data_IF_784608625483
#
_entry.id   IF_784608625483
#
_cell.length_a   1.000
_cell.length_b   1.000
_cell.length_c   1.000
_cell.angle_alpha   90.00
_cell.angle_beta   90.00
_cell.angle_gamma   90.00
#
_symmetry.space_group_name_H-M   'P 1'
#
loop_
_entity.id
_entity.type
_entity.pdbx_description
1 polymer ?
#
# COMPACT_ATOMS: atom_id res chain seq x y z
N UNK A 1 -23.68 -22.69 -12.49
CA UNK A 1 -22.50 -21.69 -12.70
C UNK A 1 -21.88 -21.46 -11.14
N UNK A 2 -20.80 -22.60 -10.77
CA UNK A 2 -20.65 -22.54 -9.33
C UNK A 2 -19.91 -21.26 -8.82
N UNK A 3 -20.85 -20.64 -7.87
CA UNK A 3 -20.02 -19.82 -7.08
C UNK A 3 -18.44 -20.06 -6.45
N UNK A 4 -17.60 -19.58 -7.30
CA UNK A 4 -16.43 -20.08 -6.73
C UNK A 4 -16.22 -19.31 -5.21
N UNK A 5 -15.95 -20.27 -4.26
CA UNK A 5 -15.52 -19.19 -2.89
C UNK A 5 -14.56 -18.42 -2.12
N UNK A 6 -15.05 -17.67 -1.72
CA UNK A 6 -14.72 -16.73 -1.41
C UNK A 6 -12.82 -16.40 -1.43
N UNK A 7 -11.82 -15.59 -1.37
CA UNK A 7 -10.70 -16.38 -1.59
C UNK A 7 -9.89 -16.68 0.16
N UNK A 8 -10.57 -15.50 0.87
CA UNK A 8 -10.50 -15.64 2.72
C UNK A 8 -11.16 -15.93 3.55
N UNK A 9 -12.37 -16.95 3.53
CA UNK A 9 -13.82 -17.09 4.69
C UNK A 9 -12.71 -17.09 6.02
N UNK A 10 -11.46 -17.90 6.63
CA UNK A 10 -11.20 -17.78 7.81
C UNK A 10 -10.73 -16.27 7.90
N UNK A 11 -10.19 -15.45 7.55
CA UNK A 11 -10.22 -14.20 7.94
C UNK A 11 -10.80 -13.39 7.96
N UNK A 12 -12.21 -13.28 6.93
CA UNK A 12 -13.03 -12.36 7.58
C UNK A 12 -13.62 -13.00 9.00
N UNK A 13 -14.04 -14.19 8.97
CA UNK A 13 -14.58 -14.99 10.49
C UNK A 13 -14.11 -14.07 11.24
N UNK A 14 -12.17 -14.09 11.66
CA UNK A 14 -11.59 -13.83 12.71
C UNK A 14 -11.62 -12.26 12.63
N UNK A 15 -11.69 -11.51 11.80
CA UNK A 15 -12.01 -10.00 11.87
C UNK A 15 -13.44 -9.46 12.41
N UNK A 16 -14.75 -10.44 11.99
CA UNK A 16 -15.94 -10.27 12.72
C UNK A 16 -15.84 -10.16 13.93
N UNK A 17 -14.80 -11.39 14.67
CA UNK A 17 -14.82 -11.97 16.14
C UNK A 17 -13.75 -10.80 16.57
N UNK A 18 -13.05 -10.43 16.38
CA UNK A 18 -12.09 -9.12 16.74
C UNK A 18 -13.05 -8.06 16.68
N UNK A 19 -14.22 -8.00 16.14
CA UNK A 19 -15.31 -6.69 16.02
C UNK A 19 -14.24 -5.35 15.13
N UNK A 20 -13.31 -6.04 14.87
CA UNK A 20 -12.47 -5.04 13.29
C UNK A 20 -13.57 -4.91 12.50
N UNK A 21 -14.49 -5.37 11.73
CA UNK A 21 -15.55 -5.39 11.05
C UNK A 21 -16.71 -5.91 11.82
N UNK A 22 -17.93 -5.18 11.36
CA UNK A 22 -18.93 -5.18 11.83
C UNK A 22 -20.10 -6.44 10.64
N UNK A 23 -20.71 -7.67 11.55
CA UNK A 23 -21.00 -8.89 11.21
C UNK A 23 -21.99 -8.42 9.61
N UNK A 24 -22.69 -7.26 9.78
CA UNK A 24 -23.17 -6.55 8.64
C UNK A 24 -22.85 -5.92 7.55
N UNK A 25 -21.40 -5.83 7.75
CA UNK A 25 -20.53 -5.33 6.71
C UNK A 25 -20.51 -6.50 5.31
N UNK A 26 -21.47 -6.02 3.79
CA UNK A 26 -20.97 -6.73 3.03
C UNK A 26 -20.21 -7.12 2.42
N UNK A 27 -19.76 -8.40 2.00
CA UNK A 27 -18.64 -9.09 1.25
C UNK A 27 -18.42 -8.16 -0.12
N UNK A 28 -17.70 -7.91 -0.37
CA UNK A 28 -17.13 -7.58 -2.31
C UNK A 28 -16.87 -9.05 -2.97
N UNK A 29 -18.04 -9.57 -3.67
CA UNK A 29 -17.24 -10.99 -4.54
C UNK A 29 -17.05 -10.67 -5.67
N UNK A 30 -16.94 -8.82 -6.32
CA UNK A 30 -16.39 -9.19 -7.45
C UNK A 30 -15.29 -8.98 -7.72
N UNK A 31 -14.83 -10.21 -8.83
CA UNK A 31 -13.27 -9.96 -8.60
C UNK A 31 -12.63 -8.92 -8.85
N UNK A 32 -12.92 -7.86 -9.97
CA UNK A 32 -12.26 -7.06 -10.35
C UNK A 32 -12.22 -5.63 -9.29
N UNK A 33 -13.31 -5.87 -8.30
CA UNK A 33 -12.47 -5.00 -7.19
C UNK A 33 -11.11 -5.42 -6.43
N UNK A 34 -11.58 -6.87 -6.21
CA UNK A 34 -10.28 -7.75 -5.60
C UNK A 34 -8.98 -7.31 -6.32
N UNK A 35 -9.06 -7.36 -7.79
CA UNK A 35 -8.06 -6.91 -8.47
C UNK A 35 -7.39 -5.73 -8.35
N UNK A 36 -8.20 -4.95 -8.19
CA UNK A 36 -7.91 -3.38 -8.05
C UNK A 36 -7.13 -3.02 -6.71
N UNK A 37 -7.92 -3.45 -5.74
CA UNK A 37 -7.00 -3.57 -4.59
C UNK A 37 -5.50 -4.47 -4.44
N UNK A 38 -5.84 -5.60 -5.00
CA UNK A 38 -4.12 -6.28 -5.26
C UNK A 38 -3.44 -5.65 -6.19
N UNK A 39 -3.32 -4.43 -7.04
CA UNK A 39 -2.90 -4.01 -8.00
C UNK A 39 -2.20 -2.48 -7.69
N UNK A 40 -2.75 -2.18 -6.26
CA UNK A 40 -2.75 -0.72 -5.75
C UNK A 40 -1.60 -1.12 -4.66
N UNK A 41 -1.53 -2.15 -4.61
CA UNK A 41 -0.56 -3.23 -3.43
C UNK A 41 0.67 -3.28 -4.02
N UNK A 42 0.54 -3.87 -5.25
CA UNK A 42 1.58 -4.66 -5.74
C UNK A 42 2.78 -3.91 -6.02
N UNK A 43 3.05 -2.78 -5.63
CA UNK A 43 4.46 -1.92 -5.96
C UNK A 43 4.93 -2.15 -4.84
N UNK A 44 4.20 -1.95 -3.97
CA UNK A 44 5.29 -2.22 -2.20
C UNK A 44 5.52 -3.52 -2.08
N UNK A 45 4.53 -4.46 -2.62
CA UNK A 45 4.59 -5.85 -2.11
C UNK A 45 5.98 -6.44 -2.80
N UNK A 46 6.16 -5.83 -4.63
CA UNK A 46 7.53 -6.40 -5.08
C UNK A 46 8.52 -5.75 -4.67
N UNK A 47 8.62 -5.11 -3.83
CA UNK A 47 9.73 -3.88 -3.41
C UNK A 47 10.37 -4.86 -1.96
N UNK A 48 9.37 -6.03 -1.56
CA UNK A 48 9.46 -6.66 0.03
C UNK A 48 9.55 -7.90 -0.49
N UNK A 49 9.44 -8.59 -1.59
CA UNK A 49 9.46 -9.81 -2.22
C UNK A 49 10.58 -11.11 -1.82
N UNK A 50 11.71 -10.15 -1.80
CA UNK A 50 12.86 -10.61 -1.06
C UNK A 50 13.14 -10.63 0.01
N UNK A 51 12.36 -10.02 0.95
CA UNK A 51 12.25 -9.17 2.44
C UNK A 51 11.74 -10.32 3.59
N UNK A 52 11.96 -10.57 4.60
CA UNK A 52 11.68 -11.27 5.47
C UNK A 52 9.96 -10.67 6.26
N UNK A 53 9.46 -9.82 5.21
CA UNK A 53 9.37 -8.65 5.86
C UNK A 53 9.41 -7.83 6.78
N UNK A 54 8.27 -7.25 7.84
CA UNK A 54 8.73 -6.19 8.57
C UNK A 54 8.41 -7.04 9.71
N UNK A 55 9.35 -6.62 10.73
CA UNK A 55 9.61 -7.13 12.04
C UNK A 55 8.71 -6.80 13.39
N UNK A 56 7.69 -5.65 12.98
CA UNK A 56 6.58 -4.82 13.42
C UNK A 56 5.57 -4.25 12.69
N UNK A 57 4.12 -3.84 13.16
CA UNK A 57 3.42 -2.70 12.48
C UNK A 57 3.94 -1.54 12.27
N UNK A 58 4.71 -1.37 14.04
CA UNK A 58 5.17 0.39 13.49
C UNK A 58 6.29 0.70 12.65
N UNK A 59 7.39 -0.36 12.47
CA UNK A 59 8.33 -0.39 11.07
C UNK A 59 7.71 -0.61 10.20
N UNK A 60 6.75 -1.37 9.95
CA UNK A 60 6.19 -1.26 8.79
C UNK A 60 5.40 -0.17 8.44
N UNK A 61 5.06 0.41 9.37
CA UNK A 61 3.85 2.21 8.82
C UNK A 61 4.99 3.02 8.51
N UNK A 62 5.80 3.00 9.18
CA UNK A 62 6.69 4.46 8.78
C UNK A 62 7.60 4.04 7.90
N UNK A 63 7.98 2.44 7.18
CA UNK A 63 8.48 2.38 6.15
C UNK A 63 7.48 3.02 5.00
N UNK A 64 6.30 1.96 4.90
CA UNK A 64 5.16 2.71 3.94
C UNK A 64 5.25 3.75 3.84
N UNK A 65 4.86 4.91 4.55
CA UNK A 65 4.78 6.23 5.12
C UNK A 65 6.11 6.85 4.46
N UNK A 66 7.15 6.71 4.45
CA UNK A 66 8.09 6.90 4.08
C UNK A 66 8.77 7.02 2.46
N UNK A 67 8.01 6.07 1.78
CA UNK A 67 7.54 4.92 0.59
C UNK A 67 6.50 6.19 -0.12
N UNK A 68 5.55 6.65 0.30
CA UNK A 68 4.22 6.92 -0.07
C UNK A 68 4.94 8.85 0.01
N UNK A 69 5.30 9.46 0.91
CA UNK A 69 5.90 10.55 0.81
C UNK A 69 7.08 10.90 -0.34
N UNK A 70 8.79 9.58 -0.37
CA UNK A 70 9.19 9.95 -1.60
C UNK A 70 8.62 9.99 -2.68
N UNK A 71 7.25 9.21 -2.98
CA UNK A 71 6.55 8.95 -3.98
C UNK A 71 5.95 10.27 -4.57
N UNK A 72 5.14 10.57 -3.66
CA UNK A 72 4.59 12.11 -3.47
C UNK A 72 5.53 13.14 -4.39
N UNK A 73 6.76 13.27 -3.70
CA UNK A 73 8.15 14.11 -3.93
C UNK A 73 8.00 13.92 -5.72
N UNK A 74 8.50 12.96 -6.00
CA UNK A 74 8.49 11.89 -7.08
C UNK A 74 7.57 12.85 -7.86
N UNK A 75 5.89 12.70 -7.87
CA UNK A 75 5.10 13.16 -8.91
C UNK A 75 4.66 14.58 -8.45
N UNK A 76 4.91 15.50 -7.80
CA UNK A 76 4.96 16.66 -7.69
C UNK A 76 6.32 17.23 -8.70
N UNK A 77 7.37 16.56 -8.33
CA UNK A 77 8.63 17.00 -9.10
C UNK A 77 8.08 17.01 -10.89
N UNK A 78 7.44 16.18 -11.54
CA UNK A 78 6.93 15.11 -12.74
C UNK A 78 6.21 16.34 -13.17
N UNK A 79 5.32 16.89 -12.58
CA UNK A 79 4.35 17.71 -12.81
C UNK A 79 4.49 19.37 -13.03
N UNK A 80 5.81 19.51 -12.31
CA UNK A 80 6.41 20.67 -12.22
C UNK A 80 7.47 20.88 -13.68
N UNK A 81 8.34 20.38 -13.89
CA UNK A 81 9.01 19.86 -14.89
C UNK A 81 9.06 18.68 -16.43
N UNK A 82 9.07 18.88 -17.61
CA UNK A 82 9.58 18.38 -18.98
C UNK A 82 10.73 17.73 -19.17
N UNK A 83 11.23 18.28 -18.36
CA UNK A 83 13.26 17.82 -18.29
C UNK A 83 13.51 17.24 -16.99
N UNK A 84 13.18 16.13 -16.62
CA UNK A 84 13.18 15.30 -15.27
C UNK A 84 14.44 14.67 -14.67
N UNK A 85 14.94 15.31 -14.43
CA UNK A 85 15.59 14.01 -13.59
C UNK A 85 15.60 14.20 -12.03
N UNK A 86 15.28 13.19 -11.68
CA UNK A 86 15.01 13.07 -9.49
C UNK A 86 16.19 11.81 -9.11
N UNK A 87 16.94 12.65 -8.02
CA UNK A 87 17.12 11.90 -6.97
C UNK A 87 16.65 12.08 -5.82
N UNK A 88 16.16 10.94 -5.41
CA UNK A 88 15.82 10.77 -4.07
C UNK A 88 16.29 11.40 -2.80
N UNK A 89 17.76 11.50 -2.74
CA UNK A 89 18.82 11.98 -2.11
C UNK A 89 19.13 13.54 -2.09
N UNK A 90 18.71 14.11 -2.95
CA UNK A 90 18.78 15.59 -3.20
C UNK A 90 17.30 16.21 -3.07
N UNK A 91 16.48 15.13 -3.20
CA UNK A 91 14.90 15.98 -2.60
C UNK A 91 15.09 16.06 -1.61
N UNK A 92 15.13 14.63 -0.36
CA UNK A 92 14.76 14.85 0.75
C UNK A 92 16.36 15.49 1.53
N UNK A 93 17.16 15.83 1.02
CA UNK A 93 18.22 16.73 1.60
C UNK A 93 17.72 18.16 1.34
N UNK A 94 17.24 18.62 0.45
CA UNK A 94 16.81 19.88 -0.09
C UNK A 94 15.27 20.37 1.31
N UNK A 95 14.08 19.34 1.52
CA UNK A 95 13.64 19.78 2.27
C UNK A 95 14.39 19.53 3.62
N UNK A 96 15.37 18.57 4.15
CA UNK A 96 15.70 19.28 5.37
C UNK A 96 16.21 20.36 5.56
N UNK A 97 17.06 21.05 4.38
CA UNK A 97 17.75 22.28 4.62
C UNK A 97 16.48 23.67 4.75
N UNK A 98 15.03 22.92 4.22
CA UNK A 98 14.07 24.34 4.55
C UNK A 98 13.48 24.27 5.94
N UNK A 99 13.68 22.75 6.22
CA UNK A 99 12.61 22.67 7.72
C UNK A 99 13.34 23.30 8.81
#
# INVERSE_FOLDING_TARGET
MAMLPYPYPVAIRELKEEKCVLHSTPLRVKKYLNNIIEQDHRHVKRRFAESAGFQSIRHASRTIKGIEALHALYKRRRSLSQDFAFSSYQEVQQLMMIA
#
